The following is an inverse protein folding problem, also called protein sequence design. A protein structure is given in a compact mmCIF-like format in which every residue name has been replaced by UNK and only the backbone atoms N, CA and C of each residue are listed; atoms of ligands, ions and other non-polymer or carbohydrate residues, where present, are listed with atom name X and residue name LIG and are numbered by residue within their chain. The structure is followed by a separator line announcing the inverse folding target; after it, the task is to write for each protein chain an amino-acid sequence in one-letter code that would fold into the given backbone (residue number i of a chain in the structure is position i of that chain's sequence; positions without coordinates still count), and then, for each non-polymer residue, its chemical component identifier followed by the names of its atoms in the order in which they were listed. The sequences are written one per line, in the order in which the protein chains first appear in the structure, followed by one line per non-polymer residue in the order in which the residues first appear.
data_IF_208740302496
#
_entry.id   IF_208740302496
#
_cell.length_a   1.000
_cell.length_b   1.000
_cell.length_c   1.000
_cell.angle_alpha   90.00
_cell.angle_beta   90.00
_cell.angle_gamma   90.00
#
_symmetry.space_group_name_H-M   'P 1'
#
loop_
_entity.id
_entity.type
_entity.pdbx_description
1 polymer ?
#
# COMPACT_ATOMS: atom_id res chain seq x y z
N UNK A 1 -13.46 3.31 27.41
CA UNK A 1 -12.70 2.57 27.70
C UNK A 1 -13.36 2.15 26.10
N UNK A 2 -11.77 2.42 24.92
CA UNK A 2 -11.92 2.04 24.03
C UNK A 2 -12.06 0.76 23.69
N UNK A 3 -12.94 -0.08 23.15
CA UNK A 3 -12.99 -1.26 22.66
C UNK A 3 -12.30 -2.15 21.63
N UNK A 4 -10.62 -1.98 21.68
CA UNK A 4 -10.13 -1.85 20.72
C UNK A 4 -10.30 -3.45 19.61
N UNK A 5 -10.93 -4.28 20.71
CA UNK A 5 -11.13 -5.79 19.93
C UNK A 5 -12.18 -6.06 19.01
N UNK A 6 -12.98 -4.69 19.70
CA UNK A 6 -14.85 -4.64 18.42
C UNK A 6 -14.18 -3.38 17.27
N UNK A 7 -12.93 -2.23 17.71
CA UNK A 7 -13.06 -1.86 16.37
C UNK A 7 -11.82 -2.49 15.33
N UNK A 8 -10.94 -3.27 15.69
CA UNK A 8 -10.47 -3.85 14.86
C UNK A 8 -10.83 -5.04 14.14
N UNK A 9 -12.32 -5.50 15.17
CA UNK A 9 -12.96 -6.65 13.62
C UNK A 9 -14.33 -5.95 12.87
N UNK A 10 -14.56 -4.49 12.80
CA UNK A 10 -15.44 -3.54 11.86
C UNK A 10 -14.34 -3.58 10.80
N UNK A 11 -13.05 -2.91 11.00
CA UNK A 11 -12.09 -2.69 10.10
C UNK A 11 -11.78 -4.17 9.05
N UNK A 12 -11.49 -4.96 9.80
CA UNK A 12 -10.92 -6.57 9.37
C UNK A 12 -12.53 -6.83 8.54
N UNK A 13 -13.66 -6.30 8.66
CA UNK A 13 -14.78 -6.99 7.86
C UNK A 13 -15.14 -5.88 6.70
N UNK A 14 -14.61 -4.49 7.19
CA UNK A 14 -14.57 -3.58 6.02
C UNK A 14 -13.31 -4.16 5.05
N UNK A 15 -12.06 -4.20 5.40
CA UNK A 15 -10.96 -5.07 4.03
C UNK A 15 -11.31 -5.86 3.75
N UNK A 16 -11.98 -7.04 4.14
CA UNK A 16 -12.93 -7.91 3.32
C UNK A 16 -13.27 -7.65 2.40
N UNK A 17 -14.34 -6.53 2.55
CA UNK A 17 -15.44 -5.72 2.15
C UNK A 17 -14.60 -4.85 0.48
N UNK A 18 -13.63 -4.37 0.83
CA UNK A 18 -12.86 -3.37 -0.22
C UNK A 18 -11.79 -4.01 -1.02
N UNK A 19 -10.88 -5.40 -0.39
CA UNK A 19 -9.71 -6.26 -1.22
C UNK A 19 -10.38 -7.37 -1.12
N UNK A 20 -11.45 -7.98 -1.26
CA UNK A 20 -12.09 -9.41 -1.69
C UNK A 20 -11.10 -10.28 -1.77
N UNK A 21 -10.33 -10.17 -3.23
CA UNK A 21 -9.44 -11.27 -3.82
C UNK A 21 -7.46 -11.14 -2.89
N UNK A 22 -7.35 -9.89 -2.62
CA UNK A 22 -6.31 -9.36 -2.02
C UNK A 22 -5.93 -9.86 -0.39
N UNK A 23 -7.13 -10.01 0.46
CA UNK A 23 -7.03 -10.00 2.08
C UNK A 23 -7.58 -11.22 2.52
N UNK A 24 -6.61 -11.93 3.77
CA UNK A 24 -6.77 -12.74 4.18
C UNK A 24 -6.57 -12.94 4.74
N UNK A 25 -7.43 -13.01 6.23
CA UNK A 25 -6.86 -13.42 7.52
C UNK A 25 -6.50 -14.85 8.07
N UNK A 26 -5.34 -14.31 8.93
CA UNK A 26 -4.53 -16.11 9.28
C UNK A 26 -4.80 -15.88 10.65
N UNK A 27 -5.23 -15.60 11.46
CA UNK A 27 -5.57 -15.34 12.90
C UNK A 27 -6.53 -14.57 13.19
N UNK A 28 -7.21 -14.82 14.66
CA UNK A 28 -8.21 -13.85 14.95
C UNK A 28 -7.85 -13.43 16.54
N UNK A 29 -6.67 -13.84 17.33
CA UNK A 29 -5.94 -13.62 18.18
C UNK A 29 -4.43 -13.77 18.84
N UNK A 30 -3.32 -13.32 18.19
CA UNK A 30 -3.95 -11.85 17.86
C UNK A 30 -4.11 -11.58 16.57
N UNK A 31 -5.17 -10.50 15.83
CA UNK A 31 -5.36 -10.52 14.89
C UNK A 31 -4.62 -10.60 13.85
N UNK A 32 -4.35 -10.87 12.98
CA UNK A 32 -3.36 -11.30 11.89
C UNK A 32 -4.18 -11.53 10.55
N UNK A 33 -3.91 -10.59 9.44
CA UNK A 33 -4.35 -10.77 7.98
C UNK A 33 -3.04 -10.79 7.05
N UNK A 34 -2.94 -10.99 5.67
CA UNK A 34 -2.18 -10.56 4.70
C UNK A 34 -3.11 -9.70 3.66
N UNK A 35 -2.29 -8.78 2.91
CA UNK A 35 -2.55 -8.58 1.95
C UNK A 35 -1.72 -8.49 0.58
N UNK A 36 -2.26 -9.09 -0.39
CA UNK A 36 -1.40 -8.90 -1.47
C UNK A 36 -1.49 -7.79 -2.41
N UNK A 37 -0.58 -7.34 -2.34
CA UNK A 37 -0.27 -6.07 -3.70
C UNK A 37 -0.07 -6.51 -4.89
N UNK A 38 -0.21 -6.45 -6.03
CA UNK A 38 0.39 -6.93 -7.43
C UNK A 38 0.25 -5.57 -8.13
N UNK A 39 1.55 -5.61 -8.70
CA UNK A 39 1.85 -4.29 -9.61
C UNK A 39 1.05 -4.62 -11.37
N UNK A 40 0.33 -3.69 -11.95
CA UNK A 40 0.03 -4.07 -13.68
C UNK A 40 0.76 -4.10 -13.76
N UNK A 41 0.85 -5.50 -14.84
CA UNK A 41 1.61 -6.10 -15.74
C UNK A 41 2.25 -4.89 -16.48
N UNK A 42 3.79 -4.93 -16.52
CA UNK A 42 4.70 -3.95 -17.54
C UNK A 42 4.53 -4.53 -18.73
N UNK A 43 5.54 -4.32 -19.71
CA UNK A 43 5.44 -4.19 -21.27
C UNK A 43 5.62 -5.55 -21.50
N UNK A 44 6.48 -6.02 -20.45
CA UNK A 44 6.66 -7.88 -21.22
C UNK A 44 5.55 -9.07 -20.30
N UNK A 45 4.16 -8.50 -19.77
CA UNK A 45 3.67 -8.99 -19.35
C UNK A 45 4.02 -9.42 -17.93
N UNK A 46 4.95 -9.01 -17.02
CA UNK A 46 6.10 -9.63 -15.99
C UNK A 46 5.03 -8.03 -14.59
N UNK A 47 4.89 -9.44 -13.95
CA UNK A 47 4.17 -8.74 -12.65
C UNK A 47 4.43 -8.19 -10.93
N UNK A 48 4.97 -7.24 -10.50
CA UNK A 48 5.74 -7.42 -9.29
C UNK A 48 4.36 -7.49 -8.40
N UNK A 49 4.91 -8.74 -7.12
CA UNK A 49 4.02 -8.93 -6.24
C UNK A 49 4.36 -8.92 -5.28
N UNK A 50 4.03 -8.35 -3.79
CA UNK A 50 4.18 -8.64 -2.41
C UNK A 50 3.20 -9.34 -1.65
N UNK A 51 3.16 -9.94 -0.88
CA UNK A 51 2.28 -9.91 0.12
C UNK A 51 2.69 -9.35 1.39
N UNK A 52 2.20 -8.63 2.09
CA UNK A 52 2.19 -8.22 3.44
C UNK A 52 1.51 -8.89 4.37
N UNK A 53 2.23 -8.84 5.41
CA UNK A 53 1.18 -9.97 6.55
C UNK A 53 1.37 -8.61 8.10
N UNK A 54 0.32 -8.41 8.06
CA UNK A 54 -0.59 -7.47 9.46
C UNK A 54 -0.68 -7.99 10.76
N UNK A 55 -0.33 -7.89 11.91
CA UNK A 55 -0.51 -8.00 13.13
C UNK A 55 -0.88 -6.77 14.15
N UNK A 56 -2.57 -6.74 14.24
CA UNK A 56 -2.56 -5.79 14.88
C UNK A 56 -2.49 -5.98 16.65
N UNK A 57 -1.96 -4.71 17.12
CA UNK A 57 -1.04 -4.62 19.16
C UNK A 57 -2.66 -4.76 19.60
N UNK A 58 -2.85 -5.00 20.85
CA UNK A 58 -3.64 -4.97 21.71
C UNK A 58 -4.50 -3.18 21.72
N UNK A 59 -3.31 -2.89 21.58
CA UNK A 59 -3.94 -1.20 21.61
C UNK A 59 -4.07 -0.03 20.41
N UNK A 60 -4.10 -1.03 19.41
CA UNK A 60 -4.18 -0.35 17.52
C UNK A 60 -5.90 -0.19 17.66
N UNK A 61 -6.26 1.17 17.22
CA UNK A 61 -5.19 1.83 16.14
C UNK A 61 -4.60 2.82 17.49
N UNK A 62 -4.11 3.21 18.96
CA UNK A 62 -3.33 3.65 19.44
C UNK A 62 -1.60 3.51 19.32
N UNK A 63 -1.51 2.06 19.42
CA UNK A 63 0.34 1.74 19.13
C UNK A 63 0.14 0.58 17.53
N UNK A 64 0.80 1.42 16.60
CA UNK A 64 1.06 0.79 15.42
C UNK A 64 1.13 -0.75 15.09
N UNK A 65 0.48 -1.21 14.33
CA UNK A 65 0.47 -2.76 13.85
C UNK A 65 1.83 -3.15 13.37
N UNK A 66 2.18 -4.86 13.30
CA UNK A 66 3.54 -5.33 13.15
C UNK A 66 3.15 -5.76 11.82
N UNK A 67 4.09 -5.50 10.96
CA UNK A 67 4.46 -5.39 9.48
C UNK A 67 5.05 -6.22 8.97
N UNK A 68 4.99 -7.11 7.94
CA UNK A 68 6.65 -8.04 8.10
C UNK A 68 6.06 -8.59 6.27
N UNK A 69 7.14 -8.37 5.56
CA UNK A 69 6.72 -9.14 3.86
C UNK A 69 6.65 -10.86 3.90
N UNK A 70 5.37 -11.22 3.88
CA UNK A 70 5.42 -12.67 3.83
C UNK A 70 5.84 -13.53 2.86
N UNK A 71 5.42 -12.89 1.62
CA UNK A 71 6.04 -13.43 0.34
C UNK A 71 6.44 -12.07 -0.98
N UNK A 72 7.49 -12.05 -1.39
CA UNK A 72 8.08 -11.50 -2.99
C UNK A 72 7.80 -12.42 -4.20
N UNK A 73 7.37 -11.68 -5.05
CA UNK A 73 7.62 -12.15 -6.07
C UNK A 73 7.78 -10.90 -7.52
N UNK A 74 9.41 -10.77 -8.03
CA UNK A 74 9.83 -10.16 -9.05
C UNK A 74 10.55 -9.10 -8.13
N UNK A 75 10.39 -8.93 -6.96
CA UNK A 75 10.81 -7.41 -6.22
C UNK A 75 12.27 -8.07 -5.52
N UNK A 76 12.86 -6.87 -5.88
CA UNK A 76 14.44 -6.95 -5.13
C UNK A 76 14.11 -6.88 -3.76
N UNK A 77 15.21 -6.67 -2.89
CA UNK A 77 15.64 -7.25 -1.54
C UNK A 77 15.84 -4.95 -1.02
N UNK A 78 16.06 -4.35 -2.55
CA UNK A 78 16.27 -3.12 -2.29
C UNK A 78 14.51 -2.42 -1.95
N UNK A 79 14.21 -2.65 -2.60
CA UNK A 79 12.37 -2.27 -2.71
C UNK A 79 12.03 -2.55 -1.41
N UNK A 80 11.90 -4.13 -1.07
CA UNK A 80 11.28 -4.19 0.02
C UNK A 80 11.34 -3.50 1.27
N UNK A 81 13.42 -2.80 1.33
CA UNK A 81 13.55 -1.86 2.29
C UNK A 81 12.48 -0.91 2.42
N UNK A 82 12.44 -0.19 1.09
CA UNK A 82 11.94 1.14 0.81
C UNK A 82 10.48 0.83 1.08
N UNK A 83 9.31 -0.18 0.80
CA UNK A 83 8.57 -0.37 1.15
C UNK A 83 7.96 -0.39 2.53
N UNK A 84 9.24 -0.86 3.38
CA UNK A 84 8.68 -1.47 4.65
C UNK A 84 8.82 -0.17 5.24
N UNK A 85 10.05 0.90 4.71
CA UNK A 85 10.42 2.25 5.34
C UNK A 85 9.12 2.97 5.51
N UNK A 86 8.06 2.99 3.93
CA UNK A 86 7.00 3.98 3.98
C UNK A 86 5.84 3.28 4.53
N UNK A 87 5.55 2.02 4.69
CA UNK A 87 4.52 1.15 5.67
C UNK A 87 5.00 1.56 6.94
N UNK A 88 6.69 2.11 7.69
CA UNK A 88 6.95 2.60 9.08
C UNK A 88 6.17 3.87 8.96
N UNK A 89 6.76 4.71 8.01
CA UNK A 89 5.86 6.20 8.11
C UNK A 89 4.66 6.20 7.96
N UNK A 90 4.00 5.90 7.15
CA UNK A 90 2.57 5.63 7.36
C UNK A 90 2.08 5.30 8.55
N UNK A 91 2.41 4.39 8.71
CA UNK A 91 1.42 3.33 10.36
C UNK A 91 1.59 4.33 11.42
N UNK A 92 2.95 5.36 11.40
CA UNK A 92 3.32 6.72 12.24
C UNK A 92 2.23 7.91 12.21
N UNK A 93 2.46 8.07 11.37
CA UNK A 93 1.91 9.43 10.61
C UNK A 93 0.03 8.96 11.71
N UNK A 94 -0.22 7.47 10.90
CA UNK A 94 -1.89 7.38 10.87
C UNK A 94 -2.26 7.00 12.21
N UNK A 95 -0.91 7.33 13.31
CA UNK A 95 -1.36 6.27 14.87
C UNK A 95 -2.78 7.31 15.47
N UNK A 96 -3.29 6.82 16.17
CA UNK A 96 -4.63 7.57 17.05
C UNK A 96 -5.54 8.19 16.60
N UNK A 97 -5.57 7.99 15.12
CA UNK A 97 -6.90 8.20 14.12
C UNK A 97 -7.48 6.97 14.09
N UNK A 98 -8.54 6.83 13.34
CA UNK A 98 -9.66 5.42 13.23
C UNK A 98 -9.24 5.14 12.03
N UNK A 99 -8.87 4.15 12.04
CA UNK A 99 -8.46 3.58 11.11
C UNK A 99 -9.11 3.12 9.62
N UNK A 100 -10.37 4.40 9.67
CA UNK A 100 -11.41 4.21 9.03
C UNK A 100 -10.41 4.93 7.35
N UNK A 101 -9.51 5.34 7.82
CA UNK A 101 -8.46 6.72 6.67
C UNK A 101 -7.46 6.17 6.03
N UNK A 102 -6.96 4.86 7.07
CA UNK A 102 -5.19 4.61 6.39
C UNK A 102 -5.38 4.13 4.89
N UNK A 103 -6.77 2.93 5.06
CA UNK A 103 -7.32 2.30 3.62
C UNK A 103 -7.52 2.87 2.44
N UNK A 104 -8.41 4.34 2.99
CA UNK A 104 -8.73 4.89 2.49
C UNK A 104 -7.53 5.80 1.23
N UNK A 105 -6.57 5.83 1.57
CA UNK A 105 -5.69 6.77 1.04
C UNK A 105 -5.08 5.46 0.37
N UNK A 106 -4.95 4.10 0.55
CA UNK A 106 -4.35 3.30 -0.66
C UNK A 106 -4.66 3.18 -1.95
N UNK A 107 -6.56 3.32 -2.09
CA UNK A 107 -6.95 3.92 -3.42
C UNK A 107 -6.51 4.95 -4.32
N UNK A 108 -5.70 6.19 -3.47
CA UNK A 108 -5.21 7.75 -4.29
C UNK A 108 -4.00 7.39 -4.60
N UNK A 109 -3.28 6.21 -4.07
CA UNK A 109 -1.87 5.47 -4.36
C UNK A 109 -1.69 5.42 -6.10
N UNK A 110 -2.54 6.16 -6.83
CA UNK A 110 -2.18 6.40 -8.29
C UNK A 110 -0.44 6.13 -8.49
N UNK A 111 -0.23 4.62 -8.88
CA UNK A 111 1.69 4.87 -9.23
C UNK A 111 1.43 5.95 -10.69
N UNK A 112 1.90 7.56 -10.48
CA UNK A 112 2.23 8.04 -11.54
C UNK A 112 3.28 7.74 -12.33
N UNK A 113 3.05 7.36 -13.49
CA UNK A 113 3.43 7.01 -14.64
C UNK A 113 4.37 8.26 -15.02
N UNK A 114 5.51 8.53 -14.34
CA UNK A 114 6.10 9.44 -15.09
C UNK A 114 6.29 9.58 -17.13
N UNK A 115 5.11 10.07 -17.22
CA UNK A 115 4.97 10.39 -18.75
C UNK A 115 6.32 11.31 -19.40
N UNK A 116 7.51 10.17 -19.64
CA UNK A 116 8.25 10.98 -20.35
C UNK A 116 7.65 10.68 -21.82
N UNK A 117 7.70 12.01 -21.71
CA UNK A 117 7.31 12.27 -23.18
C UNK A 117 8.39 12.38 -23.78
N UNK A 118 8.32 11.58 -25.16
CA UNK A 118 9.43 11.28 -26.01
C UNK A 118 9.51 12.73 -27.05
N UNK A 119 8.37 13.30 -26.88
CA UNK A 119 8.63 14.89 -27.96
C UNK A 119 8.89 16.18 -27.60
N UNK A 120 8.82 15.94 -26.08
CA UNK A 120 10.05 16.88 -25.50
C UNK A 120 11.65 16.90 -26.33
N UNK A 121 11.86 17.05 -27.40
CA UNK A 121 12.81 17.43 -28.39
C UNK A 121 13.12 18.89 -27.99
N UNK A 122 13.62 19.18 -27.31
CA UNK A 122 14.71 20.79 -27.36
C UNK A 122 15.05 21.50 -28.44
N UNK A 123 15.12 20.76 -29.41
CA UNK A 123 15.57 21.39 -30.97
C UNK A 123 14.40 21.13 -31.73
N UNK A 124 13.21 21.68 -31.12
CA UNK A 124 12.02 21.96 -31.74
C UNK A 124 11.75 23.58 -31.46
N UNK A 125 12.62 23.83 -30.40
CA UNK A 125 12.15 25.32 -30.13
C UNK A 125 12.86 26.56 -30.70
N UNK A 126 13.10 26.34 -32.56
CA UNK A 126 13.29 26.83 -33.59
C UNK A 126 12.53 26.78 -34.70
N UNK A 127 11.19 27.42 -34.44
CA UNK A 127 10.73 27.70 -35.80
C UNK A 127 9.42 28.60 -35.40
N UNK A 128 9.11 29.92 -34.87
CA UNK A 128 8.28 30.53 -35.91
C UNK A 128 8.23 32.36 -35.64
N UNK A 129 9.35 32.58 -36.42
CA UNK A 129 9.30 34.10 -37.33
C UNK A 129 8.10 34.12 -38.85
N UNK A 130 7.52 34.34 -38.63
CA UNK A 130 6.34 35.19 -39.21
C UNK A 130 5.02 35.70 -39.38
N UNK A 131 4.71 36.22 -38.78
CA UNK A 131 3.76 38.08 -39.78
C UNK A 131 4.41 39.23 -39.13
#
# INVERSE_FOLDING_TARGET
MTDYGEEQRNELEALESIYPDSFTVLSENPPSFTITVISEAGENDETVQTTLKFTYSEKYPDEAPLYEIFTQLNLENNDVADILKLLALQAEENLGIVDESLFQEMDDLELEEDDDDPDNNPADRESDLTD
#
